data_IF_376472716445
#
_entry.id   IF_376472716445
#
_cell.length_a   1.000
_cell.length_b   1.000
_cell.length_c   1.000
_cell.angle_alpha   90.00
_cell.angle_beta   90.00
_cell.angle_gamma   90.00
#
_symmetry.space_group_name_H-M   'P 1'
#
loop_
_entity.id
_entity.type
_entity.pdbx_description
1 polymer ?
#
# COMPACT_ATOMS: atom_id res chain seq x y z
N UNK A 1 4.35 11.59 -10.79
CA UNK A 1 5.55 10.32 -11.88
C UNK A 1 6.07 9.58 -10.79
N UNK A 2 7.29 9.87 -9.79
CA UNK A 2 8.00 9.28 -8.45
C UNK A 2 6.99 7.98 -8.28
N UNK A 3 5.52 7.82 -7.65
CA UNK A 3 5.22 7.44 -7.19
C UNK A 3 4.73 5.87 -7.94
N UNK A 4 4.28 6.03 -9.29
CA UNK A 4 3.29 5.31 -10.27
C UNK A 4 4.80 4.44 -10.87
N UNK A 5 5.87 4.94 -11.25
CA UNK A 5 7.26 4.69 -11.44
C UNK A 5 7.88 3.59 -10.51
N UNK A 6 7.85 3.86 -9.03
CA UNK A 6 8.17 2.89 -8.09
C UNK A 6 6.98 1.80 -8.23
N UNK A 7 5.80 1.69 -8.03
CA UNK A 7 4.73 0.37 -8.43
C UNK A 7 5.28 0.01 -9.48
N UNK A 8 5.42 0.44 -11.03
CA UNK A 8 5.83 0.02 -11.62
C UNK A 8 7.14 -1.25 -11.84
N UNK A 9 8.44 -0.60 -11.15
CA UNK A 9 9.40 -1.23 -11.00
C UNK A 9 8.87 -2.29 -10.10
N UNK A 10 8.33 -2.40 -8.84
CA UNK A 10 7.90 -3.23 -7.86
C UNK A 10 7.38 -4.38 -8.87
N UNK A 11 6.46 -4.21 -9.34
CA UNK A 11 5.92 -4.74 -10.12
C UNK A 11 6.60 -6.00 -11.56
N UNK A 12 7.29 -4.89 -11.87
CA UNK A 12 8.21 -5.60 -13.05
C UNK A 12 9.19 -6.70 -11.94
N UNK A 13 9.38 -6.32 -11.02
CA UNK A 13 10.95 -7.06 -10.59
C UNK A 13 9.84 -8.66 -9.72
N UNK A 14 8.69 -8.26 -9.30
CA UNK A 14 7.90 -9.31 -8.78
C UNK A 14 7.22 -10.21 -9.96
N UNK A 15 7.08 -9.79 -10.92
CA UNK A 15 7.45 -10.81 -12.71
C UNK A 15 8.51 -11.40 -12.44
N UNK A 16 9.63 -10.69 -12.34
CA UNK A 16 10.93 -11.29 -12.78
C UNK A 16 11.35 -12.41 -12.18
N UNK A 17 11.00 -12.47 -10.42
CA UNK A 17 11.28 -13.17 -9.61
C UNK A 17 10.23 -14.34 -9.77
N UNK A 18 8.84 -14.04 -10.06
CA UNK A 18 7.91 -15.41 -10.36
C UNK A 18 8.64 -16.11 -11.43
N UNK A 19 9.15 -15.66 -12.73
CA UNK A 19 9.31 -16.37 -13.79
C UNK A 19 10.82 -16.88 -13.40
N UNK A 20 11.70 -16.59 -13.02
CA UNK A 20 13.08 -17.31 -11.75
C UNK A 20 12.20 -18.89 -11.31
N UNK A 21 11.72 -18.13 -10.28
CA UNK A 21 10.74 -19.33 -9.29
C UNK A 21 10.11 -20.60 -10.75
N UNK A 22 9.58 -19.72 -11.21
CA UNK A 22 8.94 -20.98 -12.06
C UNK A 22 10.12 -22.20 -13.33
N UNK A 23 11.03 -21.45 -13.32
CA UNK A 23 12.03 -21.94 -14.62
C UNK A 23 12.31 -23.19 -14.57
N UNK A 24 12.71 -23.98 -13.32
CA UNK A 24 13.19 -25.29 -12.78
C UNK A 24 11.95 -26.04 -11.70
N UNK A 25 12.14 -27.36 -11.89
CA UNK A 25 11.62 -28.23 -11.00
C UNK A 25 12.19 -27.92 -9.05
N UNK A 26 13.82 -27.30 -9.41
CA UNK A 26 14.60 -27.35 -8.76
C UNK A 26 14.25 -25.68 -7.39
N UNK A 27 14.11 -24.95 -8.77
CA UNK A 27 13.84 -23.20 -8.21
C UNK A 27 12.54 -23.25 -7.59
N UNK A 28 11.26 -24.30 -8.40
CA UNK A 28 10.11 -24.10 -7.56
C UNK A 28 9.54 -24.85 -6.61
N UNK A 29 11.16 -25.87 -6.08
CA UNK A 29 11.00 -26.29 -4.55
C UNK A 29 11.62 -25.51 -4.25
N UNK A 30 13.15 -24.40 -4.14
CA UNK A 30 13.42 -23.72 -3.57
C UNK A 30 12.59 -22.35 -3.31
N UNK A 31 11.38 -21.93 -4.13
CA UNK A 31 10.34 -20.86 -3.96
C UNK A 31 9.51 -21.28 -3.23
N UNK A 32 9.15 -22.65 -3.09
CA UNK A 32 8.26 -23.56 -2.20
C UNK A 32 8.42 -22.67 -0.93
N UNK A 33 9.83 -23.10 -0.15
CA UNK A 33 10.74 -23.01 1.10
C UNK A 33 10.23 -21.55 1.22
N UNK A 34 10.24 -20.70 0.48
CA UNK A 34 10.76 -19.13 0.47
C UNK A 34 9.15 -18.31 0.28
N UNK A 35 8.16 -19.15 -0.15
CA UNK A 35 7.07 -18.60 -0.24
C UNK A 35 6.59 -17.95 0.41
N UNK A 36 6.44 -18.44 1.82
CA UNK A 36 5.66 -17.40 2.96
C UNK A 36 6.42 -15.98 2.95
N UNK A 37 8.08 -15.88 3.09
CA UNK A 37 8.47 -14.51 2.90
C UNK A 37 8.11 -13.99 1.90
N UNK A 38 8.48 -14.06 0.44
CA UNK A 38 8.02 -14.12 -0.66
C UNK A 38 6.68 -12.97 -0.21
N UNK A 39 5.28 -13.84 -0.05
CA UNK A 39 4.14 -13.26 0.25
C UNK A 39 4.40 -12.27 0.97
N UNK A 40 4.66 -12.08 2.17
CA UNK A 40 5.25 -11.51 3.54
C UNK A 40 5.74 -9.52 2.26
N UNK A 41 6.64 -10.00 1.71
CA UNK A 41 7.46 -9.11 1.33
C UNK A 41 6.37 -8.36 -0.07
N UNK A 42 5.92 -9.22 -0.30
CA UNK A 42 4.53 -8.59 -1.52
C UNK A 42 3.63 -7.64 -1.08
N UNK A 43 3.39 -8.28 0.50
CA UNK A 43 2.34 -7.55 1.18
C UNK A 43 2.57 -6.24 1.51
N UNK A 44 4.03 -6.17 2.08
CA UNK A 44 4.53 -4.63 2.89
C UNK A 44 4.77 -3.85 1.42
N UNK A 45 4.77 -4.16 0.35
CA UNK A 45 4.96 -3.24 -0.97
C UNK A 45 3.35 -3.01 -1.36
N UNK A 46 2.54 -3.56 -0.64
CA UNK A 46 1.18 -3.84 -1.41
C UNK A 46 0.27 -2.53 -0.16
N UNK A 47 0.39 -0.53 -1.01
CA UNK A 47 0.00 0.08 -0.84
C UNK A 47 -1.54 0.50 -0.51
N UNK A 48 -2.05 -0.65 -0.68
CA UNK A 48 -3.56 -0.81 -0.24
C UNK A 48 -3.98 -1.33 0.80
N UNK A 49 -3.42 -0.70 1.51
CA UNK A 49 -3.45 -1.83 3.12
C UNK A 49 -3.26 -0.23 3.83
N UNK A 50 -2.80 1.01 3.26
CA UNK A 50 -3.10 2.52 4.22
C UNK A 50 -4.12 3.15 4.00
N UNK A 51 -5.04 2.65 3.19
CA UNK A 51 -6.40 3.92 3.01
C UNK A 51 -6.33 4.98 1.79
N UNK A 52 -5.50 4.78 1.41
CA UNK A 52 -5.55 5.52 0.46
C UNK A 52 -4.55 6.79 0.68
N UNK A 53 -4.97 8.22 0.24
CA UNK A 53 -3.72 9.36 -0.03
C UNK A 53 -4.76 10.28 1.07
N UNK A 54 -4.05 10.90 2.25
CA UNK A 54 -4.88 11.64 2.63
C UNK A 54 -4.40 13.59 2.15
N UNK A 55 -5.84 13.85 1.60
CA UNK A 55 -5.52 15.43 1.38
C UNK A 55 -5.41 16.35 2.20
N UNK A 56 -4.47 16.84 2.88
CA UNK A 56 -4.19 17.90 3.52
C UNK A 56 -4.44 19.40 3.67
N UNK A 57 -4.62 20.43 3.82
CA UNK A 57 -5.02 21.72 4.14
C UNK A 57 -6.45 22.06 2.97
N UNK A 58 -7.63 21.44 4.12
CA UNK A 58 -8.91 21.12 4.12
C UNK A 58 -9.16 21.65 5.58
N UNK A 59 -10.42 22.01 6.00
CA UNK A 59 -11.05 22.54 7.26
C UNK A 59 -11.46 20.84 7.73
N UNK A 60 -12.23 19.73 6.99
CA UNK A 60 -12.20 18.78 6.62
C UNK A 60 -11.42 17.77 6.55
N UNK A 61 -11.13 15.80 7.01
CA UNK A 61 -10.58 15.40 6.49
C UNK A 61 -10.97 14.04 5.27
N UNK A 62 -10.36 14.42 4.11
CA UNK A 62 -10.12 14.11 2.87
C UNK A 62 -9.88 12.83 2.54
N UNK A 63 -10.12 11.52 2.00
CA UNK A 63 -9.31 10.83 1.54
C UNK A 63 -9.21 10.58 0.32
N UNK A 64 -8.53 10.14 -0.58
CA UNK A 64 -8.04 9.68 -1.78
C UNK A 64 -8.49 8.26 -2.43
N UNK A 65 -9.49 7.60 -2.37
CA UNK A 65 -9.06 6.49 -2.96
C UNK A 65 -8.11 6.07 -3.88
N UNK A 66 -8.17 4.68 -4.27
CA UNK A 66 -7.12 4.47 -5.35
C UNK A 66 -7.91 4.20 -6.44
N UNK A 67 -7.92 4.42 -7.64
CA UNK A 67 -8.69 3.87 -9.31
C UNK A 67 -8.97 2.39 -8.98
N UNK A 68 -7.89 1.84 -8.30
CA UNK A 68 -7.90 -0.09 -8.35
C UNK A 68 -8.86 -0.45 -7.18
N UNK A 69 -9.17 0.47 -5.71
CA UNK A 69 -9.37 0.57 -4.93
C UNK A 69 -10.36 -1.07 -4.56
N UNK A 70 -10.74 -1.67 -4.07
CA UNK A 70 -11.27 -2.96 -3.82
C UNK A 70 -11.97 -2.82 -2.46
N UNK A 71 -13.25 -3.44 -2.24
CA UNK A 71 -13.83 -3.01 -0.89
C UNK A 71 -12.68 -3.16 0.47
N UNK A 72 -11.55 -4.04 0.96
CA UNK A 72 -10.81 -4.07 1.53
C UNK A 72 -9.48 -2.66 1.80
N UNK A 73 -9.64 -2.55 0.40
CA UNK A 73 -8.92 -0.89 0.21
C UNK A 73 -9.83 0.37 0.92
N UNK A 74 -11.64 0.58 0.51
CA UNK A 74 -11.90 1.35 1.00
C UNK A 74 -12.50 1.30 2.61
N UNK A 75 -12.54 -0.09 2.63
CA UNK A 75 -12.23 -0.15 4.61
C UNK A 75 -11.18 0.56 5.61
N UNK A 76 -9.91 0.10 4.53
CA UNK A 76 -9.31 0.63 5.57
C UNK A 76 -9.22 2.08 5.61
N UNK A 77 -9.54 2.76 4.03
CA UNK A 77 -9.84 4.51 3.81
C UNK A 77 -10.74 4.86 5.18
N UNK A 78 -11.65 4.08 5.46
CA UNK A 78 -12.46 4.68 6.80
C UNK A 78 -11.99 4.02 8.06
N UNK A 79 -10.82 3.06 7.94
CA UNK A 79 -10.27 2.97 9.52
C UNK A 79 -9.52 4.14 9.71
N UNK A 80 -8.81 4.60 8.46
CA UNK A 80 -7.77 5.64 8.25
C UNK A 80 -8.30 7.30 8.52
N UNK A 81 -9.58 7.63 8.35
CA UNK A 81 -10.88 8.55 8.46
C UNK A 81 -10.96 8.57 10.09
N UNK A 82 -11.54 7.30 10.03
CA UNK A 82 -11.97 7.29 11.80
C UNK A 82 -10.27 7.74 12.96
N UNK A 83 -9.28 7.33 12.05
CA UNK A 83 -8.52 7.53 13.42
C UNK A 83 -7.36 9.56 13.07
N UNK A 84 -7.90 9.85 12.13
CA UNK A 84 -7.66 11.15 11.57
C UNK A 84 -8.61 11.81 12.56
N UNK A 85 -9.95 11.69 12.82
CA UNK A 85 -10.71 12.27 13.51
C UNK A 85 -10.68 11.93 14.97
N UNK A 86 -10.52 10.61 15.82
CA UNK A 86 -10.25 10.13 16.92
C UNK A 86 -9.10 10.91 17.55
N UNK A 87 -8.15 11.01 16.55
CA UNK A 87 -6.92 11.83 17.46
C UNK A 87 -7.05 13.13 17.10
N UNK A 88 -8.09 13.60 16.78
CA UNK A 88 -7.86 15.41 16.08
C UNK A 88 -6.79 15.76 15.45
N UNK A 89 -6.22 15.41 14.61
CA UNK A 89 -5.32 15.73 13.57
C UNK A 89 -5.14 16.60 12.73
N UNK A 90 -6.25 17.67 12.93
CA UNK A 90 -6.71 18.50 11.60
C UNK A 90 -6.55 19.57 13.09
N UNK A 91 -6.66 19.45 14.15
CA UNK A 91 -6.43 20.45 15.49
C UNK A 91 -5.21 20.75 15.44
N UNK A 92 -4.26 19.70 15.23
CA UNK A 92 -2.90 19.62 16.00
C UNK A 92 -2.21 19.96 14.64
N UNK A 93 -2.48 20.17 13.34
CA UNK A 93 -1.98 20.47 12.29
C UNK A 93 -2.97 22.14 12.32
N UNK A 94 -3.67 22.57 12.50
CA UNK A 94 -3.49 23.86 12.37
C UNK A 94 -3.33 24.84 13.64
N UNK A 95 -2.72 24.03 14.81
CA UNK A 95 -2.04 24.66 15.63
C UNK A 95 -0.73 25.04 15.53
N UNK A 96 -0.05 24.25 14.75
CA UNK A 96 1.51 24.15 14.30
C UNK A 96 1.63 25.57 13.11
N UNK A 97 0.35 25.37 12.07
CA UNK A 97 0.49 26.47 10.73
C UNK A 97 -0.04 28.09 11.65
N UNK A 98 -0.47 28.17 12.36
CA UNK A 98 -1.63 28.85 13.03
C UNK A 98 -0.76 29.84 14.33
#
# INVERSE_FOLDING_TARGET
MTLKAMEGTAFFAFGELKDIVKSSLFSMLAGLLLKKRLYNMKENLDYSKHGGAVLIGFEQPIIKAHGSSNSYAIYNAMICLRDIISNDTLKAIKKEIL
#
